data_IF_698000440663
#
_entry.id   IF_698000440663
#
_cell.length_a   1.000
_cell.length_b   1.000
_cell.length_c   1.000
_cell.angle_alpha   90.00
_cell.angle_beta   90.00
_cell.angle_gamma   90.00
#
_symmetry.space_group_name_H-M   'P 1'
#
loop_
_entity.id
_entity.type
_entity.pdbx_description
1 polymer ?
#
# COMPACT_ATOMS: atom_id res chain seq x y z
N UNK A 1 34.47 -40.55 31.00
CA UNK A 1 33.81 -41.14 30.00
C UNK A 1 32.58 -40.80 29.94
N UNK A 2 31.57 -40.02 29.30
CA UNK A 2 30.54 -39.51 29.09
C UNK A 2 30.33 -38.95 27.48
N UNK A 3 30.97 -39.09 26.38
CA UNK A 3 30.12 -39.92 25.55
C UNK A 3 28.77 -38.47 24.85
N UNK A 4 29.17 -38.22 23.90
CA UNK A 4 28.81 -37.05 22.71
C UNK A 4 27.33 -37.83 22.75
N UNK A 5 26.28 -36.72 22.50
CA UNK A 5 25.50 -36.27 22.55
C UNK A 5 24.42 -35.50 21.52
N UNK A 6 24.78 -35.64 20.03
CA UNK A 6 23.87 -35.07 19.05
C UNK A 6 23.63 -33.59 18.60
N UNK A 7 24.65 -33.23 18.02
CA UNK A 7 24.26 -32.06 17.09
C UNK A 7 23.00 -32.23 16.42
N UNK A 8 21.98 -32.20 17.27
CA UNK A 8 20.52 -31.67 16.61
C UNK A 8 21.38 -30.83 15.31
N UNK A 9 20.73 -30.82 14.05
CA UNK A 9 20.56 -30.40 13.15
C UNK A 9 19.65 -29.61 13.00
N UNK A 10 19.24 -28.37 13.17
CA UNK A 10 18.21 -27.40 12.09
C UNK A 10 17.79 -27.43 11.10
N UNK A 11 17.63 -28.50 10.51
CA UNK A 11 17.47 -28.97 8.91
C UNK A 11 16.21 -29.54 8.88
N UNK A 12 14.87 -28.53 8.95
CA UNK A 12 14.00 -28.77 7.95
C UNK A 12 13.00 -28.72 8.83
N UNK A 13 12.23 -27.61 8.99
CA UNK A 13 10.94 -27.56 9.67
C UNK A 13 10.02 -26.69 8.65
N UNK A 14 9.16 -26.57 9.04
CA UNK A 14 8.07 -26.04 7.82
C UNK A 14 8.41 -24.49 7.84
N UNK A 15 7.90 -23.55 7.20
CA UNK A 15 7.50 -21.90 7.48
C UNK A 15 6.89 -21.76 8.23
N UNK A 16 7.33 -20.65 8.80
CA UNK A 16 6.48 -19.78 10.53
C UNK A 16 5.34 -19.61 9.82
N UNK A 17 4.54 -20.01 10.36
CA UNK A 17 2.35 -20.00 10.55
C UNK A 17 2.59 -18.22 10.34
N UNK A 18 3.34 -17.72 11.50
CA UNK A 18 3.34 -16.09 11.57
C UNK A 18 3.90 -15.29 10.25
N UNK A 19 4.94 -15.72 9.67
CA UNK A 19 5.20 -15.22 8.56
C UNK A 19 4.14 -15.52 7.14
N UNK A 20 3.69 -16.48 6.78
CA UNK A 20 2.95 -16.98 6.36
C UNK A 20 1.63 -15.87 5.90
N UNK A 21 1.20 -15.80 7.59
CA UNK A 21 0.02 -14.98 7.37
C UNK A 21 0.45 -13.67 7.29
N UNK A 22 1.64 -13.04 7.68
CA UNK A 22 2.25 -11.37 7.21
C UNK A 22 2.07 -11.50 5.61
N UNK A 23 3.06 -12.42 5.16
CA UNK A 23 3.00 -11.74 3.46
C UNK A 23 1.80 -12.14 3.02
N UNK A 24 0.99 -13.04 3.61
CA UNK A 24 -0.82 -12.83 2.66
C UNK A 24 -1.50 -11.78 2.79
N UNK A 25 -1.16 -11.45 4.18
CA UNK A 25 -2.09 -10.34 4.63
C UNK A 25 -1.58 -8.69 3.64
N UNK A 26 -0.13 -8.72 3.51
CA UNK A 26 0.42 -7.91 2.54
C UNK A 26 0.16 -8.04 1.46
N UNK A 27 -0.20 -9.16 0.97
CA UNK A 27 -0.54 -9.55 -0.98
C UNK A 27 -2.02 -8.53 -0.68
N UNK A 28 -2.63 -9.17 0.50
CA UNK A 28 -4.13 -8.78 0.11
C UNK A 28 -4.58 -7.12 0.40
N UNK A 29 -3.54 -6.71 1.53
CA UNK A 29 -3.90 -5.24 1.34
C UNK A 29 -2.81 -4.29 -0.18
N UNK A 30 -2.01 -4.82 -0.73
CA UNK A 30 -1.98 -4.21 -1.61
C UNK A 30 -2.96 -4.21 -3.01
N UNK A 31 -3.68 -5.29 -2.94
CA UNK A 31 -4.96 -6.00 -4.17
C UNK A 31 -5.85 -4.78 -3.66
N UNK A 32 -6.05 -4.41 -2.03
CA UNK A 32 -7.36 -3.69 -1.97
C UNK A 32 -7.34 -2.18 -1.89
N UNK A 33 -5.86 -1.82 -1.94
CA UNK A 33 -5.35 -0.46 -2.71
C UNK A 33 -5.70 -0.23 -4.05
N UNK A 34 -5.84 -1.38 -4.48
CA UNK A 34 -5.73 -1.26 -6.16
C UNK A 34 -4.47 -1.58 -6.82
N UNK A 35 -3.15 -2.17 -6.76
CA UNK A 35 -2.29 -2.26 -6.82
C UNK A 35 -2.25 -2.76 -8.55
N UNK A 36 -3.20 -3.67 -8.76
CA UNK A 36 -3.75 -4.26 -9.83
C UNK A 36 -3.98 -3.16 -11.29
N UNK A 37 -4.00 -1.77 -10.77
CA UNK A 37 -4.33 -0.44 -12.08
C UNK A 37 -2.98 0.41 -11.86
N UNK A 38 -2.21 -0.21 -11.22
CA UNK A 38 -0.91 0.38 -11.68
C UNK A 38 0.63 -0.40 -12.43
N UNK A 39 0.71 -0.40 -13.06
CA UNK A 39 1.37 -1.58 -13.96
C UNK A 39 2.60 -1.92 -13.23
N UNK A 40 3.19 -1.06 -12.98
CA UNK A 40 4.45 -1.56 -12.27
C UNK A 40 4.31 -1.96 -10.71
N UNK A 41 3.12 -1.34 -9.98
CA UNK A 41 2.64 -2.08 -8.69
C UNK A 41 2.07 -3.43 -8.94
N UNK A 42 1.16 -3.70 -10.32
CA UNK A 42 0.83 -4.76 -10.82
C UNK A 42 2.01 -6.31 -11.03
N UNK A 43 2.99 -5.92 -11.12
CA UNK A 43 4.10 -6.89 -11.27
C UNK A 43 4.56 -7.28 -9.99
N UNK A 44 4.66 -6.42 -9.43
CA UNK A 44 5.66 -6.48 -7.90
C UNK A 44 4.01 -7.35 -7.44
N UNK A 45 3.05 -7.53 -7.37
CA UNK A 45 1.95 -7.71 -6.69
C UNK A 45 1.97 -9.40 -7.67
N UNK A 46 2.19 -9.70 -8.67
CA UNK A 46 2.36 -10.81 -9.32
C UNK A 46 3.47 -11.87 -8.95
N UNK A 47 4.31 -10.61 -8.53
CA UNK A 47 5.67 -11.78 -7.78
C UNK A 47 5.61 -11.98 -6.64
N UNK A 48 4.97 -11.48 -5.39
CA UNK A 48 4.87 -11.75 -4.43
C UNK A 48 3.53 -13.04 -4.44
N UNK A 49 2.47 -12.85 -5.55
CA UNK A 49 1.49 -14.14 -5.64
C UNK A 49 1.93 -15.64 -5.92
N UNK A 50 3.11 -15.26 -6.64
CA UNK A 50 4.03 -16.46 -7.12
C UNK A 50 4.71 -17.13 -6.14
N UNK A 51 5.65 -16.25 -5.77
CA UNK A 51 6.79 -16.50 -4.49
C UNK A 51 5.96 -16.86 -3.16
N UNK A 52 4.76 -16.48 -2.82
CA UNK A 52 3.95 -16.66 -1.87
C UNK A 52 3.55 -18.13 -2.07
N UNK A 53 3.29 -18.82 -3.71
CA UNK A 53 2.53 -20.38 -3.42
C UNK A 53 4.10 -20.97 -3.90
N UNK A 54 5.29 -20.51 -4.18
CA UNK A 54 6.32 -20.89 -4.25
C UNK A 54 7.04 -21.40 -2.51
N UNK A 55 6.40 -20.74 -1.66
CA UNK A 55 7.05 -21.01 -0.28
C UNK A 55 6.22 -21.88 0.35
N UNK A 56 4.61 -21.82 0.15
CA UNK A 56 3.55 -22.99 0.32
C UNK A 56 4.01 -24.50 -0.14
N UNK A 57 4.51 -24.43 -1.78
CA UNK A 57 4.92 -25.90 -1.97
C UNK A 57 6.21 -26.15 -1.06
N UNK A 58 7.10 -24.93 -0.66
CA UNK A 58 8.58 -25.59 -0.28
C UNK A 58 8.53 -26.02 1.45
N UNK A 59 7.18 -25.28 1.61
CA UNK A 59 7.23 -25.22 3.78
C UNK A 59 6.50 -26.98 3.55
N UNK A 60 5.55 -27.01 2.93
CA UNK A 60 4.99 -28.33 2.54
C UNK A 60 6.48 -29.52 2.13
N UNK A 61 7.33 -29.47 1.41
CA UNK A 61 8.06 -30.39 1.24
C UNK A 61 9.63 -30.14 1.85
N UNK A 62 9.07 -29.68 3.18
CA UNK A 62 9.73 -29.88 4.53
C UNK A 62 11.31 -28.66 4.36
N UNK A 63 10.69 -27.63 3.62
CA UNK A 63 12.09 -26.93 3.03
C UNK A 63 11.83 -25.60 3.83
N UNK A 64 11.59 -25.50 4.68
CA UNK A 64 10.66 -24.52 5.53
C UNK A 64 12.08 -23.33 5.57
N UNK A 65 13.32 -23.71 5.60
CA UNK A 65 14.38 -22.25 5.54
C UNK A 65 14.29 -21.78 4.31
N UNK A 66 14.08 -22.14 3.43
CA UNK A 66 14.16 -21.69 1.92
C UNK A 66 12.84 -21.41 1.85
N UNK A 67 11.55 -21.82 2.10
CA UNK A 67 10.05 -20.71 1.94
C UNK A 67 10.45 -19.69 3.19
N UNK A 68 11.13 -19.48 3.91
CA UNK A 68 11.08 -18.39 4.81
C UNK A 68 11.72 -17.32 3.65
N UNK A 69 12.73 -17.59 2.93
CA UNK A 69 13.56 -16.66 2.35
C UNK A 69 13.07 -15.88 1.04
N UNK A 70 12.24 -17.16 0.78
CA UNK A 70 10.41 -16.56 -0.48
C UNK A 70 9.40 -15.81 -0.02
N UNK A 71 9.32 -16.04 0.83
CA UNK A 71 8.17 -15.49 2.13
C UNK A 71 8.41 -13.88 2.30
N UNK A 72 10.31 -13.78 2.39
CA UNK A 72 10.57 -12.48 2.75
C UNK A 72 10.66 -11.73 1.70
N UNK A 73 10.45 -12.26 0.92
CA UNK A 73 10.82 -11.44 -0.79
C UNK A 73 9.49 -11.01 -1.68
N UNK A 74 8.29 -12.23 -0.59
CA UNK A 74 7.36 -12.31 -1.59
C UNK A 74 6.26 -10.79 -0.59
N UNK A 75 6.81 -10.40 0.44
CA UNK A 75 6.51 -9.53 1.47
C UNK A 75 6.97 -8.03 1.19
N UNK A 76 8.41 -8.09 1.20
CA UNK A 76 9.01 -7.10 0.20
C UNK A 76 8.28 -6.79 -1.58
N UNK A 77 8.34 -7.46 -1.90
CA UNK A 77 7.10 -7.53 -3.22
C UNK A 77 5.62 -6.94 -3.12
N UNK A 78 5.36 -7.40 -2.11
CA UNK A 78 3.84 -6.73 -1.48
C UNK A 78 3.97 -5.12 -0.89
N UNK A 79 4.57 -5.34 -0.53
CA UNK A 79 5.13 -3.96 0.52
C UNK A 79 5.12 -2.95 -0.83
N UNK A 80 5.64 -3.41 -1.69
CA UNK A 80 6.50 -2.56 -2.76
C UNK A 80 5.02 -2.03 -3.51
N UNK A 81 4.66 -3.10 -4.11
CA UNK A 81 3.21 -2.74 -4.64
C UNK A 81 2.08 -1.68 -3.83
N UNK A 82 2.10 -1.90 -2.66
CA UNK A 82 0.90 -1.05 -1.73
C UNK A 82 2.02 0.32 -1.94
N UNK A 83 3.47 1.22 -1.59
CA UNK A 83 3.87 1.33 -1.75
C UNK A 83 3.26 2.53 -3.34
N UNK A 84 3.37 1.95 -3.98
CA UNK A 84 3.86 2.32 -5.83
C UNK A 84 2.23 2.47 -5.30
N UNK A 85 0.99 2.32 -5.06
CA UNK A 85 0.02 2.32 -5.48
C UNK A 85 -0.65 3.64 -4.81
N UNK A 86 -0.13 3.67 -3.56
CA UNK A 86 -0.43 4.55 -2.82
C UNK A 86 0.29 6.17 -3.39
N UNK A 87 1.45 5.73 -4.13
CA UNK A 87 2.05 7.24 -4.43
C UNK A 87 1.26 7.34 -5.58
N UNK A 88 0.58 6.51 -6.66
CA UNK A 88 0.11 6.57 -7.90
C UNK A 88 -1.14 7.83 -7.47
N UNK A 89 -2.30 7.47 -6.56
CA UNK A 89 -3.13 7.84 -5.69
C UNK A 89 -3.23 9.51 -5.21
N UNK A 90 -1.97 9.19 -4.52
CA UNK A 90 -1.20 10.80 -3.84
C UNK A 90 -0.64 11.88 -5.26
N UNK A 91 -0.53 11.34 -6.13
CA UNK A 91 0.13 11.96 -7.17
C UNK A 91 -1.42 12.32 -8.31
N UNK A 92 -2.60 11.78 -8.26
CA UNK A 92 -3.94 11.63 -8.68
C UNK A 92 -4.43 12.80 -7.89
N UNK A 93 -4.77 12.65 -6.56
CA UNK A 93 -5.02 13.74 -5.82
C UNK A 93 -4.56 15.24 -5.73
N UNK A 94 -2.80 14.99 -6.10
CA UNK A 94 -2.36 16.25 -5.90
C UNK A 94 -2.27 16.93 -7.51
N UNK A 95 -2.64 16.64 -8.50
CA UNK A 95 -3.10 16.93 -9.75
C UNK A 95 -4.74 17.62 -9.84
N UNK A 96 -5.37 17.00 -9.14
CA UNK A 96 -6.81 16.85 -9.24
C UNK A 96 -7.11 18.09 -8.29
N UNK A 97 -6.55 18.74 -7.10
CA UNK A 97 -6.37 19.99 -6.52
C UNK A 97 -5.52 20.84 -7.10
N UNK A 98 -4.20 20.55 -7.65
CA UNK A 98 -4.09 21.59 -8.57
C UNK A 98 -4.62 22.57 -9.67
N UNK A 99 -5.80 21.26 -10.51
CA UNK A 99 -6.55 21.94 -11.39
C UNK A 99 -7.54 22.98 -10.91
N UNK A 100 -8.65 21.99 -9.32
CA UNK A 100 -9.38 22.96 -8.59
C UNK A 100 -8.71 24.27 -8.25
N UNK A 101 -7.37 24.22 -7.54
CA UNK A 101 -6.73 25.60 -7.06
C UNK A 101 -6.89 26.60 -8.75
N UNK A 102 -6.50 26.13 -9.48
CA UNK A 102 -6.06 27.02 -10.78
C UNK A 102 -7.64 27.13 -11.41
N UNK A 103 -8.79 26.83 -11.34
CA UNK A 103 -10.43 26.96 -11.59
C UNK A 103 -10.93 27.47 -11.00
N UNK A 104 -10.37 27.76 -9.57
CA UNK A 104 -10.89 29.15 -8.87
C UNK A 104 -9.98 30.07 -8.60
N UNK A 105 -9.16 30.40 -9.03
CA UNK A 105 -7.87 31.67 -9.43
C UNK A 105 -8.67 32.10 -10.53
N UNK A 106 -8.93 31.11 -12.22
CA UNK A 106 -9.18 31.63 -13.12
C UNK A 106 -11.07 32.27 -12.97
N UNK A 107 -11.58 31.97 -12.29
CA UNK A 107 -13.01 32.60 -12.31
C UNK A 107 -12.92 34.01 -11.49
N UNK A 108 -13.09 35.06 -12.39
CA UNK A 108 -13.58 36.11 -11.72
C UNK A 108 -14.34 36.16 -10.11
N UNK A 109 -13.72 37.45 -9.49
CA UNK A 109 -14.12 37.09 -7.84
C UNK A 109 -16.02 37.39 -8.40
N UNK A 110 -16.73 36.90 -7.48
CA UNK A 110 -18.11 36.75 -7.52
C UNK A 110 -18.52 38.17 -7.57
N UNK A 111 -19.36 38.56 -8.25
CA UNK A 111 -20.38 39.62 -8.11
C UNK A 111 -20.40 40.59 -7.22
N UNK A 112 -19.35 41.41 -6.23
CA UNK A 112 -20.19 41.98 -5.09
C UNK A 112 -21.09 42.28 -4.92
N UNK A 113 -22.04 41.56 -3.86
CA UNK A 113 -23.50 41.64 -3.60
C UNK A 113 -23.71 43.30 -3.33
N UNK A 114 -24.94 43.98 -4.04
CA UNK A 114 -25.03 44.97 -4.08
C UNK A 114 -25.22 45.72 -2.51
N UNK A 115 -24.27 46.89 -3.47
CA UNK A 115 -24.27 47.47 -1.93
C UNK A 115 -25.26 48.12 -1.16
N UNK A 116 -25.66 47.60 0.30
CA UNK A 116 -27.40 47.52 0.93
C UNK A 116 -27.73 49.63 0.49
N UNK A 117 -28.76 50.09 0.06
CA UNK A 117 -28.60 51.47 0.13
C UNK A 117 -28.28 52.18 1.26
N UNK A 118 -27.86 53.31 1.13
CA UNK A 118 -27.52 54.10 2.13
C UNK A 118 -28.47 53.79 3.15
N UNK A 119 -28.18 54.00 4.49
CA UNK A 119 -29.53 54.24 5.42
C UNK A 119 -29.97 55.67 5.27
N UNK A 120 -31.72 55.03 5.44
CA UNK A 120 -32.30 56.54 5.26
C UNK A 120 -32.01 57.62 6.33
N UNK A 121 -31.33 58.57 6.22
CA UNK A 121 -31.34 60.00 7.58
C UNK A 121 -32.43 59.63 8.74
N UNK A 122 -32.10 59.56 10.00
CA UNK A 122 -33.22 59.59 10.85
C UNK A 122 -33.99 60.99 10.54
N UNK A 123 -35.51 60.84 10.96
CA UNK A 123 -36.13 61.60 11.16
C UNK A 123 -35.42 62.60 12.06
N UNK A 124 -35.83 64.41 11.36
CA UNK A 124 -35.56 65.21 12.14
C UNK A 124 -36.88 65.48 13.34
N UNK A 125 -36.41 66.21 14.40
CA UNK A 125 -37.54 66.19 15.22
C UNK A 125 -38.61 67.37 15.01
#
# INVERSE_FOLDING_TARGET
MFASLALVGCGGTAASTARMGATQAAIRSAGEVGAEHEPTAALHLQYAREQFTQAEQLSRSGEGERAERVLARAEADAELALALSRRSASIAAARQAASEVRDARSQPPPPTAPTPPPAAPPPTP
#
